data_IF_092801413876
#
_entry.id   IF_092801413876
#
_cell.length_a   1.000
_cell.length_b   1.000
_cell.length_c   1.000
_cell.angle_alpha   90.00
_cell.angle_beta   90.00
_cell.angle_gamma   90.00
#
_symmetry.space_group_name_H-M   'P 1'
#
loop_
_entity.id
_entity.type
_entity.pdbx_description
1 polymer ?
#
# COMPACT_ATOMS: atom_id res chain seq x y z
N UNK A 1 2.46 3.40 -8.09
CA UNK A 1 1.97 2.06 -6.91
C UNK A 1 3.40 1.82 -6.10
N UNK A 2 2.73 2.00 -4.99
CA UNK A 2 4.19 2.11 -3.85
C UNK A 2 4.44 0.87 -3.54
N UNK A 3 5.42 0.53 -2.76
CA UNK A 3 5.76 -0.80 -2.00
C UNK A 3 5.41 -2.16 -2.21
N UNK A 4 5.37 -1.89 -3.75
CA UNK A 4 5.23 -3.32 -4.32
C UNK A 4 6.36 -4.38 -4.50
N UNK A 5 7.14 -4.62 -3.28
CA UNK A 5 8.63 -5.50 -3.34
C UNK A 5 8.59 -6.39 -4.33
N UNK A 6 7.66 -7.48 -4.29
CA UNK A 6 7.65 -8.56 -5.31
C UNK A 6 7.07 -8.30 -6.70
N UNK A 7 6.28 -7.45 -7.29
CA UNK A 7 6.14 -7.02 -8.40
C UNK A 7 5.32 -7.98 -9.04
N UNK A 8 4.29 -8.88 -8.32
CA UNK A 8 3.39 -9.12 -9.11
C UNK A 8 2.20 -8.78 -9.54
N UNK A 9 2.24 -7.68 -8.61
CA UNK A 9 0.59 -6.41 -8.78
C UNK A 9 0.39 -6.08 -9.96
N UNK A 10 0.91 -6.02 -11.03
CA UNK A 10 1.36 -5.55 -12.16
C UNK A 10 0.30 -6.56 -13.01
N UNK A 11 0.45 -7.91 -12.95
CA UNK A 11 -0.06 -8.58 -13.15
C UNK A 11 -1.51 -9.26 -12.78
N UNK A 12 -2.29 -8.53 -11.98
CA UNK A 12 -3.31 -8.50 -11.18
C UNK A 12 -4.20 -7.95 -11.37
N UNK A 13 -4.28 -6.83 -12.47
CA UNK A 13 -5.69 -5.87 -13.09
C UNK A 13 -5.33 -5.41 -14.42
N UNK A 14 -6.11 -5.16 -15.29
CA UNK A 14 -5.73 -4.40 -16.34
C UNK A 14 -5.47 -3.28 -16.32
N UNK A 15 -4.14 -2.44 -17.06
CA UNK A 15 -3.97 -1.29 -16.98
C UNK A 15 -3.65 -0.58 -17.74
N UNK A 16 -4.17 -1.05 -19.65
CA UNK A 16 -4.24 -0.92 -20.59
C UNK A 16 -4.56 0.91 -20.98
N UNK A 17 -5.42 1.39 -19.85
CA UNK A 17 -6.06 2.48 -19.81
C UNK A 17 -4.92 3.62 -19.33
N UNK A 18 -4.35 3.51 -18.88
CA UNK A 18 -3.36 4.53 -17.68
C UNK A 18 -1.64 4.03 -17.62
N UNK A 19 -0.95 4.70 -17.35
CA UNK A 19 0.67 4.85 -17.50
C UNK A 19 1.00 4.32 -15.87
N UNK A 20 1.64 3.14 -16.00
CA UNK A 20 1.88 2.89 -14.54
C UNK A 20 3.29 3.18 -14.40
N UNK A 21 4.00 3.84 -13.26
CA UNK A 21 4.98 3.96 -12.67
C UNK A 21 5.32 2.82 -10.94
N UNK A 22 5.93 2.12 -11.04
CA UNK A 22 6.11 1.30 -9.76
C UNK A 22 7.30 1.50 -9.01
N UNK A 23 7.32 1.81 -7.80
CA UNK A 23 8.01 2.26 -6.87
C UNK A 23 8.65 0.44 -5.89
N UNK A 24 9.36 -0.04 -6.16
CA UNK A 24 9.69 -1.17 -5.23
C UNK A 24 10.20 -0.99 -4.23
N UNK A 25 10.55 -0.25 -3.73
CA UNK A 25 11.19 -0.07 -2.46
C UNK A 25 10.72 0.73 -1.73
N UNK A 26 10.76 0.88 -0.68
CA UNK A 26 10.09 1.59 0.74
C UNK A 26 10.95 3.26 0.35
N UNK A 27 9.79 3.95 0.44
CA UNK A 27 10.30 5.28 0.48
C UNK A 27 10.20 5.96 2.17
N UNK A 28 11.74 6.13 2.48
CA UNK A 28 11.75 6.31 4.01
C UNK A 28 11.17 7.99 4.55
N UNK A 29 11.77 8.44 3.32
CA UNK A 29 11.56 10.52 3.93
C UNK A 29 10.27 10.56 2.86
N UNK A 30 10.15 11.55 4.18
CA UNK A 30 8.34 12.18 3.20
C UNK A 30 8.71 13.29 1.90
N UNK A 31 9.71 13.83 1.99
CA UNK A 31 10.07 14.93 1.12
C UNK A 31 10.71 13.86 -0.21
N UNK A 32 11.40 12.70 -0.54
CA UNK A 32 11.22 11.22 -1.54
C UNK A 32 9.91 10.90 -2.15
N UNK A 33 9.19 10.70 -0.91
CA UNK A 33 7.84 10.04 -1.05
C UNK A 33 7.09 11.67 -1.86
N UNK A 34 7.04 12.60 -1.54
CA UNK A 34 6.40 14.00 -2.06
C UNK A 34 6.99 14.24 -3.53
N UNK A 35 8.66 14.16 -3.80
CA UNK A 35 9.37 14.42 -4.90
C UNK A 35 9.11 12.92 -6.05
N UNK A 36 8.64 11.69 -5.50
CA UNK A 36 8.72 10.54 -6.57
C UNK A 36 7.11 10.60 -6.64
N UNK A 37 6.16 11.14 -6.13
CA UNK A 37 4.90 10.48 -6.62
C UNK A 37 4.28 12.22 -6.52
N UNK A 38 4.55 13.53 -6.77
CA UNK A 38 3.88 14.60 -6.74
C UNK A 38 3.42 15.42 -7.85
N UNK A 39 3.78 14.40 -9.09
CA UNK A 39 2.96 14.31 -10.50
C UNK A 39 1.77 13.46 -10.71
N UNK A 40 1.92 12.59 -9.64
CA UNK A 40 0.45 11.36 -9.96
C UNK A 40 -0.57 12.16 -9.65
N UNK A 41 -2.01 12.00 -10.26
CA UNK A 41 -3.00 11.92 -10.07
C UNK A 41 -3.69 11.30 -9.63
N UNK A 42 -3.49 9.41 -9.45
CA UNK A 42 -3.24 8.45 -9.03
C UNK A 42 -2.73 7.34 -7.99
N UNK A 43 -2.97 7.24 -6.98
CA UNK A 43 -1.13 6.31 -6.12
C UNK A 43 -2.20 4.86 -5.54
N UNK A 44 -1.45 4.57 -5.53
CA UNK A 44 -1.77 2.80 -5.12
C UNK A 44 -0.76 2.63 -3.77
N UNK A 45 -1.70 2.26 -2.87
CA UNK A 45 -0.90 1.57 -1.92
C UNK A 45 -0.84 0.39 -1.33
N UNK A 46 0.14 -0.13 -0.54
CA UNK A 46 -0.50 -1.73 -0.41
C UNK A 46 -0.26 -1.91 0.86
N UNK A 47 -1.95 -1.80 1.82
CA UNK A 47 -2.28 -1.98 3.12
C UNK A 47 -1.88 -0.90 3.54
N UNK A 48 -1.05 -1.16 5.07
CA UNK A 48 -0.39 0.16 6.09
C UNK A 48 1.43 0.92 5.59
N UNK A 49 2.10 -0.03 4.31
CA UNK A 49 3.34 0.12 4.26
C UNK A 49 3.74 1.64 4.03
N UNK A 50 2.48 2.82 3.23
CA UNK A 50 3.08 4.01 3.48
C UNK A 50 2.19 4.85 3.96
N UNK A 51 2.12 5.44 4.79
CA UNK A 51 1.20 6.13 5.55
C UNK A 51 0.98 7.71 4.90
N UNK A 52 -0.36 7.90 4.81
CA UNK A 52 -0.84 9.05 4.49
C UNK A 52 -1.76 10.08 5.45
N UNK A 53 -0.71 10.05 5.97
CA UNK A 53 -0.98 11.68 7.00
C UNK A 53 -1.65 13.01 6.74
N UNK A 54 -2.20 13.77 7.82
CA UNK A 54 -2.36 14.98 6.98
C UNK A 54 -2.21 15.45 6.00
N UNK A 55 -0.48 16.01 6.83
CA UNK A 55 0.35 16.89 5.99
C UNK A 55 0.55 16.59 4.56
N UNK A 56 0.66 15.33 4.56
CA UNK A 56 1.12 14.65 3.23
C UNK A 56 -0.07 14.92 2.00
N UNK A 57 -0.75 15.16 2.07
CA UNK A 57 -2.57 15.65 1.26
C UNK A 57 -2.27 17.17 0.73
N UNK A 58 -1.50 18.03 1.87
CA UNK A 58 -0.94 19.28 1.31
C UNK A 58 -0.17 19.75 0.26
N UNK A 59 0.93 18.40 -0.09
CA UNK A 59 1.95 18.82 -0.23
C UNK A 59 2.03 17.44 -1.58
N UNK A 60 0.82 17.34 -2.02
CA UNK A 60 0.27 16.13 -3.18
C UNK A 60 -0.76 16.97 -4.44
N UNK A 61 -0.64 18.32 -4.67
CA UNK A 61 -1.96 18.68 -5.09
C UNK A 61 -2.55 18.24 -6.53
N UNK A 62 -2.10 17.30 -7.41
CA UNK A 62 -2.48 16.72 -8.46
C UNK A 62 -3.05 15.44 -7.60
N UNK A 63 -3.07 14.74 -6.61
CA UNK A 63 -3.49 13.78 -6.26
C UNK A 63 -4.85 14.15 -6.50
N UNK A 64 -6.15 13.06 -6.63
CA UNK A 64 -7.38 12.76 -6.91
C UNK A 64 -7.76 11.89 -6.76
N UNK A 65 -7.16 10.63 -6.13
CA UNK A 65 -7.29 9.06 -5.97
C UNK A 65 -6.30 8.24 -5.64
N UNK A 66 -6.50 7.92 -4.53
CA UNK A 66 -5.29 6.93 -3.22
C UNK A 66 -6.07 5.95 -3.63
N UNK A 67 -5.77 4.37 -3.84
CA UNK A 67 -6.11 3.13 -3.74
C UNK A 67 -5.54 1.92 -2.57
N UNK A 68 -6.25 2.05 -1.99
CA UNK A 68 -5.28 0.62 -0.96
C UNK A 68 -6.18 -0.37 -1.15
N UNK A 69 -5.01 -1.67 -0.98
CA UNK A 69 -5.37 -3.01 -0.88
C UNK A 69 -6.10 -3.19 0.35
N UNK A 70 -7.47 -3.57 0.45
CA UNK A 70 -8.21 -3.82 1.32
C UNK A 70 -8.65 -2.54 2.02
N UNK A 71 -10.01 -1.85 2.65
CA UNK A 71 -10.86 -0.65 2.59
C UNK A 71 -10.11 -0.71 4.57
N UNK A 72 -9.96 -1.23 5.22
CA UNK A 72 -8.87 -1.28 6.54
C UNK A 72 -7.86 -0.71 6.79
N UNK A 73 -8.04 0.21 6.52
CA UNK A 73 -6.95 1.25 6.50
C UNK A 73 -6.23 1.80 7.44
N UNK A 74 -5.43 2.10 8.92
CA UNK A 74 -5.48 3.23 9.75
C UNK A 74 -4.81 3.74 9.48
N UNK A 75 -3.88 4.20 8.74
CA UNK A 75 -2.37 4.87 8.10
C UNK A 75 -2.96 5.91 6.99
N UNK A 76 -3.96 5.98 6.53
CA UNK A 76 -4.78 6.46 5.49
C UNK A 76 -5.47 7.66 6.74
N UNK A 77 -5.74 9.42 6.80
CA UNK A 77 -5.97 10.01 7.15
C UNK A 77 -7.13 10.67 6.62
N UNK A 78 -8.57 9.97 6.28
CA UNK A 78 -9.44 9.98 5.39
C UNK A 78 -10.50 11.30 5.39
N UNK A 79 -9.94 12.09 6.94
CA UNK A 79 -10.72 13.46 6.70
C UNK A 79 -9.92 14.16 6.14
N UNK A 80 -8.68 14.88 5.91
CA UNK A 80 -7.51 15.33 4.98
C UNK A 80 -7.79 14.91 3.81
N UNK A 81 -7.72 13.48 3.65
CA UNK A 81 -8.01 13.57 1.97
C UNK A 81 -9.34 14.01 1.51
N UNK A 82 -10.45 13.91 2.42
CA UNK A 82 -11.67 14.24 1.76
C UNK A 82 -11.69 15.92 2.23
N UNK A 83 -11.15 16.49 2.91
CA UNK A 83 -10.56 17.78 2.96
C UNK A 83 -9.98 18.66 1.55
N UNK A 84 -9.15 17.56 0.62
CA UNK A 84 -8.31 17.82 0.05
C UNK A 84 -8.75 17.68 -1.85
N UNK A 85 -10.06 16.73 -1.57
CA UNK A 85 -10.31 16.45 -2.35
C UNK A 85 -10.05 15.08 -2.95
N UNK A 86 -9.32 14.36 -2.17
CA UNK A 86 -8.94 13.26 -2.67
C UNK A 86 -10.19 12.06 -2.72
N UNK A 87 -10.37 10.80 -3.42
CA UNK A 87 -11.03 10.39 -3.09
C UNK A 87 -10.15 8.93 -2.64
N UNK A 88 -10.75 8.44 -1.46
CA UNK A 88 -10.03 6.68 -1.34
C UNK A 88 -10.89 5.92 -1.27
N UNK A 89 -10.50 5.24 -2.47
CA UNK A 89 -11.00 3.63 -3.03
C UNK A 89 -10.35 2.70 -2.14
N UNK A 90 -10.43 0.92 -2.08
CA UNK A 90 -10.15 -0.17 -1.51
C UNK A 90 -10.60 -1.49 -2.17
N UNK A 91 -10.00 -2.43 -2.02
CA UNK A 91 -10.27 -3.57 -2.26
C UNK A 91 -11.31 -4.28 -0.86
N UNK A 92 -12.01 -5.08 -1.44
CA UNK A 92 -12.66 -6.05 -0.69
C UNK A 92 -11.30 -6.84 -0.01
N UNK A 93 -11.37 -7.19 1.63
CA UNK A 93 -10.85 -8.20 2.38
C UNK A 93 -11.05 -9.73 2.16
N UNK A 94 -10.54 -10.32 2.65
CA UNK A 94 -10.83 -12.00 2.65
C UNK A 94 -10.15 -11.99 4.46
N UNK A 95 -10.61 -13.12 5.26
CA UNK A 95 -9.80 -13.33 6.54
C UNK A 95 -8.94 -14.94 5.95
N UNK A 96 -9.10 -15.71 4.77
CA UNK A 96 -8.45 -16.91 4.58
C UNK A 96 -6.72 -16.19 4.17
N UNK A 97 -6.78 -15.28 3.55
CA UNK A 97 -5.22 -15.49 3.27
C UNK A 97 -4.37 -15.00 4.45
N UNK A 98 -4.90 -14.30 6.18
CA UNK A 98 -3.84 -14.38 7.01
C UNK A 98 -4.24 -15.32 8.16
N UNK A 99 -5.33 -16.28 8.00
CA UNK A 99 -5.49 -17.56 8.58
C UNK A 99 -4.43 -18.66 8.07
N UNK A 100 -4.26 -19.31 6.65
CA UNK A 100 -3.18 -20.39 6.31
C UNK A 100 -1.83 -19.88 6.65
N UNK A 101 -1.38 -18.85 6.41
CA UNK A 101 -0.04 -18.38 6.94
C UNK A 101 -0.01 -18.51 8.74
N UNK A 102 -0.79 -18.12 9.35
CA UNK A 102 -0.84 -18.14 10.72
C UNK A 102 -0.85 -19.78 11.25
N UNK A 103 -0.95 -21.06 10.76
CA UNK A 103 -0.99 -21.77 10.60
C UNK A 103 0.55 -22.62 10.32
N UNK A 104 0.57 -22.32 9.25
CA UNK A 104 1.76 -22.24 8.44
C UNK A 104 2.72 -22.22 9.72
N UNK A 105 3.22 -20.71 10.10
CA UNK A 105 3.74 -20.50 11.22
C UNK A 105 3.52 -21.34 12.65
N UNK A 106 2.55 -21.90 12.81
CA UNK A 106 2.19 -22.45 14.17
C UNK A 106 2.80 -23.49 13.92
N UNK A 107 2.54 -24.38 12.51
CA UNK A 107 3.44 -25.47 12.66
C UNK A 107 4.95 -25.62 12.19
N UNK A 108 5.30 -24.86 11.91
CA UNK A 108 6.87 -24.69 11.23
C UNK A 108 7.23 -24.11 12.26
N UNK A 109 6.84 -23.82 13.64
CA UNK A 109 7.42 -23.58 14.99
C UNK A 109 7.91 -24.90 15.15
N UNK A 110 6.71 -25.21 15.94
CA UNK A 110 6.09 -26.95 16.56
C UNK A 110 6.75 -27.85 16.08
N UNK A 111 7.57 -27.83 14.56
CA UNK A 111 8.06 -28.75 14.10
C UNK A 111 9.45 -28.79 13.67
N UNK A 112 9.94 -27.40 14.13
CA UNK A 112 11.47 -26.78 14.07
C UNK A 112 11.69 -26.56 12.57
N UNK A 113 10.87 -26.88 11.54
CA UNK A 113 10.87 -26.24 10.32
C UNK A 113 12.12 -25.48 9.57
N UNK A 114 12.20 -23.94 10.60
CA UNK A 114 13.31 -22.88 10.31
C UNK A 114 13.88 -23.53 11.82
N UNK A 115 15.16 -23.13 12.04
CA UNK A 115 16.40 -23.23 12.96
C UNK A 115 16.33 -22.19 13.40
N UNK A 116 16.03 -21.97 14.96
CA UNK A 116 16.18 -20.74 15.92
C UNK A 116 17.50 -20.05 16.06
N UNK A 117 17.33 -19.18 15.45
CA UNK A 117 19.16 -18.34 15.48
C UNK A 117 19.16 -17.98 17.30
N UNK A 118 20.02 -18.49 17.53
CA UNK A 118 20.51 -18.50 18.99
C UNK A 118 21.59 -17.45 18.90
#
# INVERSE_FOLDING_TARGET
MLDGYQGVALGRADWSSVEVTRFREHLTSPDDLVRAIGDYEIVVIMRERTPFPAYLFARLPKLGLLITSGMCNASIDLDAARAHGVTVCGTGSGSTPSAEPTWALILGLTRHLVPARV
#
